data_IF_002804182344
#
_entry.id   IF_002804182344
#
_cell.length_a   1.000
_cell.length_b   1.000
_cell.length_c   1.000
_cell.angle_alpha   90.00
_cell.angle_beta   90.00
_cell.angle_gamma   90.00
#
_symmetry.space_group_name_H-M   'P 1'
#
loop_
_entity.id
_entity.type
_entity.pdbx_description
1 polymer ?
#
# COMPACT_ATOMS: atom_id res chain seq x y z
N UNK A 1 -11.83 -39.50 44.56
CA UNK A 1 -11.69 -40.18 42.57
C UNK A 1 -12.16 -38.66 42.09
N UNK A 2 -11.27 -37.24 42.21
CA UNK A 2 -11.95 -35.97 41.77
C UNK A 2 -10.74 -35.40 41.20
N UNK A 3 -9.58 -35.85 40.86
CA UNK A 3 -8.42 -35.31 40.24
C UNK A 3 -7.60 -35.28 38.95
N UNK A 4 -8.56 -35.96 38.16
CA UNK A 4 -8.56 -36.02 36.44
C UNK A 4 -8.88 -34.67 35.48
N UNK A 5 -10.10 -34.36 36.04
CA UNK A 5 -10.64 -33.48 35.34
C UNK A 5 -9.91 -31.64 35.45
N UNK A 6 -8.73 -31.50 36.43
CA UNK A 6 -8.87 -29.94 36.64
C UNK A 6 -7.53 -29.92 35.30
N UNK A 7 -6.89 -30.64 34.58
CA UNK A 7 -5.81 -30.38 33.44
C UNK A 7 -6.30 -30.10 31.71
N UNK A 8 -7.92 -30.73 32.11
CA UNK A 8 -8.54 -29.70 30.94
C UNK A 8 -8.94 -28.64 30.28
N UNK A 9 -9.28 -27.85 31.57
CA UNK A 9 -9.68 -26.37 31.54
C UNK A 9 -8.65 -25.46 31.03
N UNK A 10 -7.38 -25.45 31.42
CA UNK A 10 -6.35 -24.67 31.08
C UNK A 10 -5.27 -24.68 29.79
N UNK A 11 -6.28 -25.51 28.60
CA UNK A 11 -5.48 -25.97 27.24
C UNK A 11 -6.42 -24.95 26.71
N UNK A 12 -7.50 -24.97 26.66
CA UNK A 12 -8.69 -23.87 25.98
C UNK A 12 -8.96 -22.63 26.17
N UNK A 13 -7.99 -22.01 27.01
CA UNK A 13 -7.88 -20.53 27.24
C UNK A 13 -6.23 -19.83 26.74
N UNK A 14 -6.47 -19.91 25.33
CA UNK A 14 -5.48 -19.47 24.04
C UNK A 14 -5.80 -20.06 22.60
N UNK A 15 -6.81 -18.62 22.34
CA UNK A 15 -6.81 -18.34 20.68
C UNK A 15 -6.98 -16.94 21.34
N UNK A 16 -6.41 -15.97 21.74
CA UNK A 16 -6.74 -14.53 21.67
C UNK A 16 -4.88 -14.00 22.36
N UNK A 17 -4.23 -13.66 21.80
CA UNK A 17 -4.28 -12.49 20.75
C UNK A 17 -3.26 -12.44 19.60
N UNK A 18 -2.97 -12.81 18.73
CA UNK A 18 -2.09 -12.76 17.38
C UNK A 18 -2.96 -12.12 16.51
N UNK A 19 -3.62 -11.09 16.44
CA UNK A 19 -4.03 -10.41 15.57
C UNK A 19 -2.44 -9.74 15.23
N UNK A 20 -2.08 -10.56 14.57
CA UNK A 20 -0.91 -9.94 13.74
C UNK A 20 -1.34 -8.61 13.39
N UNK A 21 -0.37 -7.35 13.47
CA UNK A 21 -0.71 -6.39 13.22
C UNK A 21 -0.85 -5.91 11.98
N UNK A 22 -1.62 -5.69 10.78
CA UNK A 22 -1.45 -5.64 9.58
C UNK A 22 -0.45 -4.46 9.07
N UNK A 23 0.66 -4.18 9.51
CA UNK A 23 1.36 -3.32 9.03
C UNK A 23 1.49 -2.86 7.43
N UNK A 24 0.11 -2.21 6.69
CA UNK A 24 0.02 -1.68 5.86
C UNK A 24 0.98 -1.07 5.40
N UNK A 25 1.95 -1.15 4.29
CA UNK A 25 2.81 -0.13 3.96
C UNK A 25 2.39 1.15 3.05
N UNK A 26 3.01 2.29 3.96
CA UNK A 26 2.06 3.44 3.34
C UNK A 26 2.58 3.61 1.66
N UNK A 27 1.77 4.13 1.04
CA UNK A 27 1.96 4.12 -0.44
C UNK A 27 3.03 5.26 -0.57
N UNK A 28 3.82 5.10 -1.00
CA UNK A 28 5.36 5.58 -1.38
C UNK A 28 6.05 5.55 -2.75
N UNK A 29 5.88 6.97 -3.43
CA UNK A 29 6.56 7.44 -4.52
C UNK A 29 7.93 7.21 -4.34
N UNK A 30 9.07 6.23 -4.88
CA UNK A 30 10.49 6.17 -4.87
C UNK A 30 11.00 6.88 -6.24
N UNK A 31 10.51 6.57 -7.61
CA UNK A 31 11.05 6.49 -8.57
C UNK A 31 10.22 7.54 -9.64
N UNK A 32 10.79 8.90 -10.31
CA UNK A 32 9.93 9.26 -11.31
C UNK A 32 10.95 9.46 -12.72
N UNK A 33 10.35 8.88 -13.76
CA UNK A 33 11.26 9.10 -15.03
C UNK A 33 10.28 9.58 -16.00
N UNK A 34 10.75 10.66 -16.79
CA UNK A 34 12.06 11.49 -17.16
C UNK A 34 11.69 12.36 -16.04
N UNK A 35 12.52 12.99 -14.86
CA UNK A 35 13.16 13.82 -14.25
C UNK A 35 12.60 14.99 -14.22
N UNK A 36 12.69 15.73 -15.91
CA UNK A 36 12.38 16.96 -16.25
C UNK A 36 11.30 16.31 -17.82
N UNK A 37 10.94 17.87 -17.69
CA UNK A 37 9.76 17.54 -19.08
C UNK A 37 9.64 19.22 -19.85
N UNK A 38 9.92 18.76 -20.94
CA UNK A 38 9.83 20.32 -21.85
C UNK A 38 8.72 21.12 -21.72
N UNK A 39 8.44 22.80 -21.06
CA UNK A 39 7.16 22.91 -21.18
C UNK A 39 6.81 22.88 -22.25
N UNK A 40 5.20 23.19 -22.59
CA UNK A 40 4.17 23.14 -23.15
C UNK A 40 4.30 21.71 -24.28
N UNK A 41 5.35 20.64 -23.59
CA UNK A 41 5.03 18.98 -24.13
C UNK A 41 4.07 18.19 -23.34
N UNK A 42 3.20 17.60 -23.70
CA UNK A 42 2.82 16.66 -22.73
C UNK A 42 3.72 15.34 -23.42
N UNK A 43 3.92 14.66 -22.57
CA UNK A 43 5.07 13.53 -21.67
C UNK A 43 4.34 12.52 -21.05
N UNK A 44 4.86 11.51 -21.35
CA UNK A 44 4.45 9.78 -19.97
C UNK A 44 5.01 9.84 -19.09
N UNK A 45 5.43 10.17 -17.74
CA UNK A 45 5.58 9.82 -16.67
C UNK A 45 5.38 7.96 -16.26
N UNK A 46 6.70 7.42 -15.98
CA UNK A 46 6.97 6.25 -15.41
C UNK A 46 6.86 7.08 -14.02
N UNK A 47 5.92 6.46 -12.89
CA UNK A 47 6.30 6.27 -11.87
C UNK A 47 6.32 4.97 -11.16
N UNK A 48 7.64 4.64 -10.29
CA UNK A 48 7.70 3.38 -9.17
C UNK A 48 7.61 3.79 -7.60
N UNK A 49 7.12 2.84 -6.87
CA UNK A 49 6.63 2.78 -5.71
C UNK A 49 6.43 2.09 -5.14
N UNK A 50 5.64 1.69 -3.77
CA UNK A 50 4.90 1.16 -3.12
C UNK A 50 3.64 1.20 -2.67
N UNK A 51 2.95 0.20 -3.16
CA UNK A 51 0.94 0.98 -2.63
C UNK A 51 0.56 1.53 -3.56
N UNK A 52 0.81 1.77 -4.85
CA UNK A 52 0.19 2.65 -5.95
C UNK A 52 -1.24 2.58 -6.23
N UNK A 53 -1.39 1.30 -6.58
CA UNK A 53 -2.68 0.50 -6.41
C UNK A 53 -3.92 1.28 -6.38
N UNK A 54 -4.79 1.43 -7.12
CA UNK A 54 -5.86 2.23 -6.65
C UNK A 54 -5.80 3.79 -6.52
N UNK A 55 -5.00 4.39 -7.16
CA UNK A 55 -4.35 5.94 -7.88
C UNK A 55 -5.36 6.01 -8.75
N UNK A 56 -6.48 7.38 -8.27
CA UNK A 56 -7.53 7.52 -9.67
C UNK A 56 -7.07 9.09 -9.89
N UNK A 57 -6.48 10.08 -9.34
CA UNK A 57 -6.41 11.33 -9.13
C UNK A 57 -4.70 11.67 -9.13
N UNK A 58 -4.15 12.83 -9.84
CA UNK A 58 -2.65 13.90 -9.48
C UNK A 58 -3.54 14.90 -9.21
N UNK A 59 -2.52 15.22 -8.32
CA UNK A 59 -3.01 16.74 -7.83
C UNK A 59 -1.39 17.39 -8.36
N UNK A 60 -1.76 18.85 -8.53
CA UNK A 60 -0.37 19.50 -9.52
C UNK A 60 -0.82 20.79 -8.34
N UNK A 61 0.61 21.15 -8.17
CA UNK A 61 1.01 22.53 -7.28
C UNK A 61 0.89 23.62 -8.19
N UNK A 62 0.51 23.80 -9.35
CA UNK A 62 0.37 24.32 -10.31
C UNK A 62 -0.68 24.00 -11.08
N UNK A 63 -1.67 25.07 -11.27
CA UNK A 63 -2.71 24.65 -12.13
C UNK A 63 -2.96 24.79 -13.24
N UNK A 64 -1.55 25.08 -14.07
CA UNK A 64 -1.18 24.93 -15.60
C UNK A 64 -1.03 23.67 -15.42
N UNK A 65 -0.91 23.00 -15.09
CA UNK A 65 0.01 21.71 -15.21
C UNK A 65 -1.75 20.66 -14.66
N UNK A 66 -1.59 19.59 -15.85
CA UNK A 66 -2.40 18.63 -16.34
C UNK A 66 -2.06 17.39 -16.39
N UNK A 67 -2.52 16.23 -15.62
CA UNK A 67 -2.16 14.61 -16.57
C UNK A 67 -3.20 14.05 -16.05
N UNK A 68 -3.12 12.62 -16.82
CA UNK A 68 -4.07 11.58 -16.46
C UNK A 68 -3.13 10.51 -16.38
N UNK A 69 -3.93 9.30 -14.86
CA UNK A 69 -3.44 8.08 -15.07
C UNK A 69 -3.73 7.20 -16.35
N UNK A 70 -2.34 6.76 -16.87
CA UNK A 70 -2.48 5.77 -18.51
C UNK A 70 -2.76 4.41 -17.66
N UNK A 71 -2.19 3.97 -16.46
CA UNK A 71 -2.02 2.72 -16.15
C UNK A 71 -1.29 2.52 -14.87
N UNK A 72 -1.76 1.51 -14.11
CA UNK A 72 -1.35 1.35 -13.08
C UNK A 72 -0.84 -0.20 -12.51
N UNK A 73 0.48 -0.63 -12.61
CA UNK A 73 0.42 -2.08 -12.84
C UNK A 73 1.24 -2.51 -11.80
N UNK A 74 0.95 -4.07 -11.08
CA UNK A 74 1.58 -4.63 -9.65
C UNK A 74 3.01 -5.17 -10.80
N UNK A 75 4.20 -5.26 -10.00
CA UNK A 75 5.29 -5.79 -10.30
C UNK A 75 4.51 -7.32 -9.84
N UNK A 76 4.71 -8.11 -10.63
CA UNK A 76 3.83 -9.67 -10.36
C UNK A 76 4.85 -10.60 -9.36
#
# INVERSE_FOLDING_TARGET
MMKRFLNLALLVAMPAILIADTRTNPPTIQETSPLAVTRGLTTELKIEGINLVGAREILFDDPAVQGKILNVNTLG
#
